data_IF_631585855200
#
_entry.id   IF_631585855200
#
_cell.length_a   1.000
_cell.length_b   1.000
_cell.length_c   1.000
_cell.angle_alpha   90.00
_cell.angle_beta   90.00
_cell.angle_gamma   90.00
#
_symmetry.space_group_name_H-M   'P 1'
#
loop_
_entity.id
_entity.type
_entity.pdbx_description
1 polymer ?
#
# COMPACT_ATOMS: atom_id res chain seq x y z
N UNK A 1 55.99 -13.20 -2.30
CA UNK A 1 55.05 -13.10 -0.87
C UNK A 1 53.48 -12.42 -2.28
N UNK A 2 52.97 -13.15 -1.87
CA UNK A 2 51.84 -13.61 -2.95
C UNK A 2 50.59 -12.99 -2.72
N UNK A 3 49.95 -12.05 -3.25
CA UNK A 3 48.63 -11.56 -3.19
C UNK A 3 47.48 -11.92 -2.85
N UNK A 4 47.02 -11.81 -1.65
CA UNK A 4 46.33 -12.40 -0.70
C UNK A 4 45.04 -11.33 -0.40
N UNK A 5 45.90 -10.00 -0.22
CA UNK A 5 44.99 -9.02 0.97
C UNK A 5 44.39 -8.15 -0.46
N UNK A 6 44.35 -8.42 -1.52
CA UNK A 6 43.59 -7.51 -2.54
C UNK A 6 42.01 -8.24 -3.22
N UNK A 7 42.14 -9.40 -2.83
CA UNK A 7 40.68 -10.68 -3.01
C UNK A 7 40.15 -10.28 -1.90
N UNK A 8 40.26 -10.15 -1.04
CA UNK A 8 39.59 -9.93 -0.02
C UNK A 8 38.91 -8.60 0.42
N UNK A 9 39.37 -7.66 -0.10
CA UNK A 9 38.83 -6.46 -0.40
C UNK A 9 37.10 -6.43 -1.30
N UNK A 10 37.87 -7.39 -2.37
CA UNK A 10 36.86 -7.44 -3.37
C UNK A 10 35.44 -8.37 -2.88
N UNK A 11 35.05 -8.94 -2.14
CA UNK A 11 34.51 -9.93 -1.68
C UNK A 11 33.61 -9.15 -0.49
N UNK A 12 34.08 -8.31 0.45
CA UNK A 12 33.39 -7.17 0.88
C UNK A 12 32.37 -6.14 0.50
N UNK A 13 32.90 -5.85 -1.03
CA UNK A 13 32.38 -4.53 -1.44
C UNK A 13 30.99 -5.36 -2.68
N UNK A 14 30.53 -6.46 -2.49
CA UNK A 14 29.80 -7.54 -3.09
C UNK A 14 28.22 -7.58 -2.62
N UNK A 15 28.78 -7.89 -0.81
CA UNK A 15 27.81 -7.59 -0.01
C UNK A 15 26.98 -6.71 0.65
N UNK A 16 26.97 -5.53 0.06
CA UNK A 16 26.28 -4.07 0.56
C UNK A 16 25.19 -4.02 -0.71
N UNK A 17 24.86 -4.74 -1.51
CA UNK A 17 24.08 -4.42 -2.65
C UNK A 17 22.98 -5.49 -2.45
N UNK A 18 22.68 -6.32 -1.44
CA UNK A 18 21.79 -7.77 -1.11
C UNK A 18 20.94 -7.51 -0.43
N UNK A 19 20.68 -6.45 0.34
CA UNK A 19 19.83 -6.01 1.29
C UNK A 19 18.94 -4.80 0.97
N UNK A 20 18.60 -4.73 -0.44
CA UNK A 20 17.27 -3.88 -0.67
C UNK A 20 15.71 -4.85 -0.06
N UNK A 21 16.35 -4.52 0.85
CA UNK A 21 15.18 -5.74 1.53
C UNK A 21 13.90 -5.14 1.34
N UNK A 22 13.34 -6.06 0.28
CA UNK A 22 11.47 -5.68 -0.27
C UNK A 22 11.29 -5.52 1.27
N UNK A 23 10.78 -4.56 1.23
CA UNK A 23 9.81 -4.44 2.65
C UNK A 23 8.63 -5.11 2.39
N UNK A 24 8.11 -5.62 3.94
CA UNK A 24 7.28 -6.72 3.36
C UNK A 24 5.83 -6.18 3.53
N UNK A 25 5.21 -6.34 2.72
CA UNK A 25 3.96 -5.70 2.38
C UNK A 25 3.45 -4.67 3.54
N UNK A 26 3.23 -5.96 4.88
CA UNK A 26 2.64 -5.31 6.00
C UNK A 26 3.02 -4.00 6.32
N UNK A 27 4.47 -3.67 5.99
CA UNK A 27 4.61 -1.91 6.50
C UNK A 27 4.54 -1.55 5.73
N UNK A 28 3.72 -1.66 4.27
CA UNK A 28 3.13 -0.72 3.45
C UNK A 28 1.93 -0.42 3.42
N UNK A 29 1.38 -1.22 3.98
CA UNK A 29 -0.07 -1.91 4.35
C UNK A 29 -0.69 -0.81 5.92
N UNK A 30 0.40 -1.34 7.39
CA UNK A 30 0.04 -0.37 8.24
C UNK A 30 0.84 0.92 8.39
N UNK A 31 1.43 1.33 6.92
CA UNK A 31 1.54 2.76 6.97
C UNK A 31 0.44 3.39 6.35
N UNK A 32 -0.64 2.67 5.50
CA UNK A 32 -1.22 3.06 4.42
C UNK A 32 -2.88 3.59 5.18
N UNK A 33 -3.00 2.03 6.29
CA UNK A 33 -4.06 2.28 7.05
C UNK A 33 -3.75 3.43 8.33
N UNK A 34 -2.57 3.60 8.77
CA UNK A 34 -2.42 4.70 9.98
C UNK A 34 -2.19 6.20 9.69
N UNK A 35 -1.64 6.14 8.20
CA UNK A 35 -2.29 7.61 7.71
C UNK A 35 -3.93 7.88 7.14
N UNK A 36 -4.68 6.79 7.20
CA UNK A 36 -6.25 7.08 6.78
C UNK A 36 -6.70 7.26 8.55
N UNK A 37 -6.47 6.29 9.50
CA UNK A 37 -7.07 6.08 10.56
C UNK A 37 -6.60 8.00 10.92
N UNK A 38 -5.37 8.61 10.72
CA UNK A 38 -4.75 10.19 11.30
C UNK A 38 -5.51 10.93 10.43
N UNK A 39 -5.81 10.68 9.07
CA UNK A 39 -6.91 11.81 8.32
C UNK A 39 -8.05 11.40 8.76
N UNK A 40 -8.63 10.79 9.29
CA UNK A 40 -9.32 10.73 9.44
C UNK A 40 -10.06 11.30 11.15
N UNK A 41 -9.04 11.11 11.97
CA UNK A 41 -9.19 11.60 13.10
C UNK A 41 -9.21 13.05 13.24
N UNK A 42 -8.32 13.26 12.44
CA UNK A 42 -7.83 15.13 12.49
C UNK A 42 -9.11 16.05 11.11
N UNK A 43 -9.77 14.80 10.84
CA UNK A 43 -10.72 16.07 9.54
C UNK A 43 -11.50 14.63 9.31
N UNK A 44 -12.29 14.67 7.99
CA UNK A 44 -13.06 14.40 7.25
C UNK A 44 -13.26 13.10 6.29
N UNK A 45 -14.08 12.50 6.22
CA UNK A 45 -14.33 11.04 4.88
C UNK A 45 -13.70 12.20 3.72
N UNK A 46 -14.15 13.16 3.19
CA UNK A 46 -13.77 14.21 2.16
C UNK A 46 -12.33 14.21 2.27
N UNK A 47 -11.45 14.54 3.12
CA UNK A 47 -10.18 14.20 3.31
C UNK A 47 -9.62 13.14 3.18
N UNK A 48 -9.47 11.78 3.72
CA UNK A 48 -9.50 10.78 3.20
C UNK A 48 -9.31 10.54 1.63
N UNK A 49 -10.42 10.80 1.31
CA UNK A 49 -10.96 10.82 -0.65
C UNK A 49 -9.79 11.57 -1.54
N UNK A 50 -9.42 12.85 -0.58
CA UNK A 50 -8.31 13.89 -1.32
C UNK A 50 -7.07 12.54 -1.39
N UNK A 51 -6.78 12.74 -0.23
CA UNK A 51 -5.50 11.74 0.06
C UNK A 51 -5.47 10.65 -0.71
N UNK A 52 -6.71 10.02 -0.76
CA UNK A 52 -6.52 8.84 -1.94
C UNK A 52 -6.41 9.05 -3.21
N UNK A 53 -6.76 10.16 -3.90
CA UNK A 53 -6.55 10.56 -5.70
C UNK A 53 -5.60 10.90 -5.60
N UNK A 54 -4.58 11.83 -4.31
CA UNK A 54 -3.58 12.22 -4.06
C UNK A 54 -2.12 10.82 -4.39
N UNK A 55 -2.36 10.21 -3.92
CA UNK A 55 -1.86 8.90 -3.93
C UNK A 55 -1.80 8.67 -4.99
N UNK A 56 -3.10 8.51 -5.31
CA UNK A 56 -2.76 7.76 -6.97
C UNK A 56 -2.08 8.87 -8.35
N UNK A 57 -2.23 9.67 -8.04
CA UNK A 57 -1.65 10.44 -8.95
C UNK A 57 -0.36 10.95 -8.81
N UNK A 58 0.34 10.62 -7.60
CA UNK A 58 1.42 10.44 -7.11
C UNK A 58 2.41 9.21 -8.45
N UNK A 59 1.65 8.33 -7.54
CA UNK A 59 1.64 7.28 -8.35
C UNK A 59 1.76 6.51 -9.70
N UNK A 60 0.92 7.43 -10.42
CA UNK A 60 1.01 7.57 -11.92
C UNK A 60 2.44 8.12 -11.96
N UNK A 61 2.88 9.20 -11.39
CA UNK A 61 4.66 9.63 -11.84
C UNK A 61 5.39 8.73 -11.38
N UNK A 62 5.25 7.33 -10.71
CA UNK A 62 6.26 6.46 -10.36
C UNK A 62 5.48 5.55 -10.37
N UNK A 63 5.57 4.66 -11.79
CA UNK A 63 4.53 3.75 -11.73
C UNK A 63 4.83 2.19 -11.43
N UNK A 64 6.68 2.26 -10.88
CA UNK A 64 7.41 0.83 -10.74
C UNK A 64 7.22 0.58 -9.23
N UNK A 65 6.58 1.99 -8.48
CA UNK A 65 6.64 2.19 -7.11
C UNK A 65 5.87 0.74 -6.39
N UNK A 66 6.32 -0.28 -6.51
CA UNK A 66 5.27 -1.63 -5.65
C UNK A 66 4.96 -1.17 -4.24
N UNK A 67 5.95 -0.49 -3.58
CA UNK A 67 5.62 -0.19 -1.62
C UNK A 67 4.84 1.22 -2.27
N UNK A 68 4.57 2.03 -3.05
CA UNK A 68 3.78 3.11 -3.23
C UNK A 68 2.36 2.66 -3.73
N UNK A 69 2.63 1.43 -4.37
CA UNK A 69 0.81 1.32 -4.91
C UNK A 69 0.31 0.11 -3.74
N UNK A 70 1.02 -0.78 -2.42
CA UNK A 70 0.34 -1.07 -1.44
C UNK A 70 0.03 -0.60 -0.39
N UNK A 71 0.77 0.91 -0.46
CA UNK A 71 0.16 1.79 0.30
C UNK A 71 -0.93 2.37 0.12
N UNK A 72 -0.52 2.75 -1.09
CA UNK A 72 -2.35 3.47 -2.03
C UNK A 72 -3.38 2.51 -1.81
N UNK A 73 -3.08 1.42 -2.41
CA UNK A 73 -4.48 0.61 -2.28
C UNK A 73 -4.43 0.01 -0.45
N UNK A 74 -4.07 0.01 0.43
CA UNK A 74 -4.19 0.24 1.69
C UNK A 74 -4.98 1.28 2.18
N UNK A 75 -4.29 2.44 1.80
CA UNK A 75 -5.10 3.48 2.41
C UNK A 75 -6.62 3.78 1.78
N UNK A 76 -7.18 2.85 0.68
CA UNK A 76 -7.99 3.05 -0.16
C UNK A 76 -9.01 2.30 0.53
N UNK A 77 -8.82 0.81 0.80
CA UNK A 77 -9.22 -0.34 1.37
C UNK A 77 -9.87 0.03 2.94
N UNK A 78 -8.97 0.97 3.74
CA UNK A 78 -9.15 0.89 5.00
C UNK A 78 -10.64 2.30 5.20
N UNK A 79 -10.28 2.77 3.89
CA UNK A 79 -11.19 4.03 3.92
C UNK A 79 -12.32 3.61 3.25
N UNK A 80 -12.49 2.65 2.57
CA UNK A 80 -14.03 1.82 1.91
C UNK A 80 -14.22 1.07 3.09
N UNK A 81 -13.56 0.50 3.77
CA UNK A 81 -14.47 -0.62 5.03
C UNK A 81 -15.00 0.40 6.16
N UNK A 82 -14.52 1.56 6.29
CA UNK A 82 -14.88 2.74 6.94
C UNK A 82 -16.25 2.95 7.07
N UNK A 83 -15.81 3.28 5.51
CA UNK A 83 -17.06 3.89 4.95
C UNK A 83 -18.76 3.20 4.97
N UNK A 84 -17.92 2.05 4.28
CA UNK A 84 -18.71 1.05 4.64
C UNK A 84 -19.83 0.57 5.74
N UNK A 85 -18.74 0.58 7.04
CA UNK A 85 -19.77 0.42 8.51
C UNK A 85 -20.46 1.66 8.60
N UNK A 86 -19.98 2.90 8.20
CA UNK A 86 -20.71 4.04 8.55
C UNK A 86 -21.63 3.88 7.70
N UNK A 87 -22.07 3.78 6.81
CA UNK A 87 -22.84 3.76 5.88
C UNK A 87 -24.14 2.94 6.47
N UNK A 88 -23.60 1.80 6.70
CA UNK A 88 -24.25 0.57 7.43
C UNK A 88 -24.93 0.85 8.96
N UNK A 89 -24.21 1.59 9.49
CA UNK A 89 -25.03 2.52 11.11
C UNK A 89 -25.80 3.51 10.77
N UNK A 90 -25.46 4.41 9.83
CA UNK A 90 -25.92 5.17 9.99
C UNK A 90 -27.05 5.55 8.65
N UNK A 91 -26.97 4.61 7.77
CA UNK A 91 -28.24 4.50 7.03
C UNK A 91 -27.59 5.63 5.46
N UNK A 92 -26.19 6.07 5.44
CA UNK A 92 -25.54 6.74 4.64
C UNK A 92 -25.74 6.59 3.34
N UNK A 93 -25.61 6.99 2.26
CA UNK A 93 -25.24 6.38 0.75
C UNK A 93 -23.69 6.67 1.19
N UNK A 94 -22.88 5.24 0.19
CA UNK A 94 -21.64 4.71 0.47
C UNK A 94 -20.91 6.31 -0.52
N UNK A 95 -19.92 6.75 -0.24
CA UNK A 95 -19.17 7.56 -0.54
C UNK A 95 -17.74 6.83 -1.23
N UNK A 96 -17.43 5.62 -0.78
CA UNK A 96 -16.00 5.11 -1.14
C UNK A 96 -16.55 3.65 -2.44
N UNK A 97 -16.09 3.46 -3.32
CA UNK A 97 -16.83 1.85 -3.66
C UNK A 97 -15.48 0.94 -3.38
N UNK A 98 -15.89 0.02 -3.28
CA UNK A 98 -14.75 -1.22 -2.89
C UNK A 98 -14.75 -1.84 -4.43
N UNK A 99 -15.14 -1.41 -5.48
CA UNK A 99 -15.36 -2.09 -6.65
C UNK A 99 -14.14 -1.20 -7.38
N UNK A 100 -14.18 -0.10 -6.57
CA UNK A 100 -13.30 1.07 -7.28
C UNK A 100 -12.19 1.00 -6.72
N UNK A 101 -11.74 0.58 -5.27
CA UNK A 101 -10.68 0.38 -4.63
C UNK A 101 -10.19 -0.95 -5.52
N UNK A 102 -10.98 -1.87 -5.57
CA UNK A 102 -10.16 -2.90 -6.64
C UNK A 102 -9.35 -2.77 -8.00
N UNK A 103 -10.51 -1.71 -8.48
CA UNK A 103 -10.08 -1.75 -9.90
C UNK A 103 -8.59 -0.45 -10.14
N UNK A 104 -8.49 0.81 -9.23
CA UNK A 104 -7.43 1.46 -9.04
C UNK A 104 -6.00 0.11 -8.41
N UNK A 105 -6.45 -0.79 -7.49
CA UNK A 105 -5.17 -1.47 -6.80
C UNK A 105 -4.65 -2.05 -7.74
N UNK A 106 -5.66 -2.97 -8.92
CA UNK A 106 -5.39 -3.79 -9.67
C UNK A 106 -4.32 -2.76 -11.03
N UNK A 107 -4.85 -1.89 -11.37
CA UNK A 107 -3.89 -0.77 -11.95
C UNK A 107 -2.37 -0.58 -11.47
N UNK A 108 -2.66 0.02 -10.50
CA UNK A 108 -1.09 0.30 -9.10
C UNK A 108 -0.12 -0.95 -9.51
N UNK A 109 -1.09 -1.67 -8.93
CA UNK A 109 0.03 -3.15 -8.71
C UNK A 109 0.43 -3.37 -10.34
N UNK A 110 -0.60 -3.57 -11.40
CA UNK A 110 -0.13 -3.76 -12.79
C UNK A 110 1.31 -2.75 -13.31
N UNK A 111 1.22 -1.75 -13.26
CA UNK A 111 1.72 -0.50 -13.34
C UNK A 111 3.41 -1.21 -12.68
N UNK A 112 3.03 -1.56 -11.55
CA UNK A 112 4.49 -2.11 -10.67
C UNK A 112 5.00 -3.49 -10.89
N UNK A 113 4.44 -4.03 -12.01
CA UNK A 113 4.76 -5.02 -13.07
C UNK A 113 4.45 -6.74 -11.80
N UNK A 114 3.20 -6.15 -11.19
CA UNK A 114 2.50 -7.46 -10.56
C UNK A 114 1.71 -8.27 -11.72
N UNK A 115 1.95 -9.14 -12.17
CA UNK A 115 0.98 -10.46 -13.28
C UNK A 115 -0.65 -9.81 -12.78
N UNK A 116 -1.22 -10.27 -13.73
CA UNK A 116 -2.66 -10.20 -13.60
C UNK A 116 -2.90 -11.39 -12.88
N UNK A 117 -2.55 -12.09 -12.87
CA UNK A 117 -3.12 -13.47 -12.35
C UNK A 117 -2.27 -13.44 -10.95
N UNK A 118 -1.45 -12.99 -10.45
CA UNK A 118 -1.03 -12.53 -9.50
C UNK A 118 -2.04 -11.18 -8.52
N UNK A 119 -2.42 -10.34 -9.17
CA UNK A 119 -2.38 -9.46 -9.23
C UNK A 119 -4.20 -9.52 -7.80
N UNK A 120 -4.85 -10.37 -8.27
CA UNK A 120 -5.79 -10.50 -7.48
C UNK A 120 -5.50 -10.95 -6.18
N UNK A 121 -4.83 -11.67 -5.76
CA UNK A 121 -4.41 -12.61 -4.46
C UNK A 121 -3.41 -11.72 -3.62
N UNK A 122 -2.54 -10.85 -4.57
CA UNK A 122 -2.47 -9.01 -4.09
C UNK A 122 -3.50 -8.57 -3.25
N UNK A 123 -4.50 -8.02 -4.45
CA UNK A 123 -5.01 -7.07 -3.88
C UNK A 123 -6.10 -7.72 -2.24
N UNK A 124 -6.51 -8.89 -2.51
CA UNK A 124 -6.98 -9.35 -1.57
C UNK A 124 -6.41 -9.61 -0.51
N UNK A 125 -5.00 -10.22 -0.26
CA UNK A 125 -4.50 -9.81 1.00
C UNK A 125 -4.46 -8.84 1.32
N UNK A 126 -4.13 -7.70 0.63
CA UNK A 126 -3.81 -6.18 1.00
C UNK A 126 -5.00 -5.71 1.91
N UNK A 127 -6.72 -6.15 0.98
CA UNK A 127 -7.50 -6.09 1.95
C UNK A 127 -8.17 -6.49 3.00
N UNK A 128 -7.75 -7.72 3.09
CA UNK A 128 -7.75 -8.50 4.71
C UNK A 128 -6.75 -7.92 5.60
N UNK A 129 -5.76 -7.63 5.38
CA UNK A 129 -4.59 -6.80 6.43
C UNK A 129 -4.71 -5.93 6.44
N UNK A 130 -6.10 -4.99 5.42
CA UNK A 130 -6.00 -3.44 5.61
C UNK A 130 -7.63 -3.15 6.82
N UNK A 131 -8.53 -4.61 6.49
CA UNK A 131 -9.49 -4.42 7.34
C UNK A 131 -8.71 -4.95 8.94
N UNK A 132 -7.95 -5.73 8.85
CA UNK A 132 -7.91 -5.91 10.47
C UNK A 132 -7.30 -4.82 10.90
N UNK A 133 -5.87 -4.09 10.35
CA UNK A 133 -5.33 -3.02 11.02
C UNK A 133 -6.83 -2.26 10.77
N UNK A 134 -7.27 -1.74 10.36
CA UNK A 134 -8.60 -0.58 10.53
C UNK A 134 -9.53 -1.40 11.36
N UNK A 135 -9.72 -2.24 12.07
CA UNK A 135 -10.32 -2.72 13.31
C UNK A 135 -9.91 -3.02 14.74
N UNK A 136 -8.50 -2.51 14.80
CA UNK A 136 -7.50 -2.36 15.48
C UNK A 136 -7.62 -0.64 16.12
N UNK A 137 -7.94 0.24 14.99
CA UNK A 137 -8.17 1.66 15.80
C UNK A 137 -9.03 2.06 15.53
N UNK A 138 -10.37 1.36 15.35
CA UNK A 138 -11.71 1.67 15.81
C UNK A 138 -12.45 0.61 16.68
#
# INVERSE_FOLDING_TARGET
MRNYTVLLIAVLLLSTSAALAQQPPDQAIERGVGDFVTTIRRGSLADAVRKIDDCWEQLAHAPRDLPRAIYCSALNFAAADFDERASSTFSTGQTISLVEARVRARRGLSAAGISPTSADGFIELIRQRSIAATSRHF
#
